data_IF_120542686321
#
_entry.id   IF_120542686321
#
_cell.length_a   1.000
_cell.length_b   1.000
_cell.length_c   1.000
_cell.angle_alpha   90.00
_cell.angle_beta   90.00
_cell.angle_gamma   90.00
#
_symmetry.space_group_name_H-M   'P 1'
#
loop_
_entity.id
_entity.type
_entity.pdbx_description
1 polymer ?
#
# COMPACT_ATOMS: atom_id res chain seq x y z
N UNK A 1 7.96 -9.97 12.73
CA UNK A 1 7.33 -8.54 12.45
C UNK A 1 7.25 -8.44 11.27
N UNK A 2 6.24 -8.05 10.59
CA UNK A 2 5.71 -7.87 8.63
C UNK A 2 6.21 -6.90 8.56
N UNK A 3 6.48 -6.31 7.42
CA UNK A 3 7.40 -5.55 6.19
C UNK A 3 6.43 -4.82 5.94
N UNK A 4 6.97 -3.94 4.55
CA UNK A 4 5.74 -2.57 3.95
C UNK A 4 6.73 -2.97 2.94
N UNK A 5 5.60 -2.41 1.97
CA UNK A 5 6.17 -2.10 0.53
C UNK A 5 5.26 -1.09 -0.05
N UNK A 6 6.16 0.19 -0.67
CA UNK A 6 5.06 1.07 -0.93
C UNK A 6 5.27 1.38 -2.82
N UNK A 7 4.77 2.03 -3.38
CA UNK A 7 4.99 2.51 -4.52
C UNK A 7 4.32 4.36 -4.17
N UNK A 8 5.28 4.86 -4.82
CA UNK A 8 4.92 6.41 -4.55
C UNK A 8 5.37 7.37 -6.38
N UNK A 9 4.03 7.83 -6.72
CA UNK A 9 4.41 8.46 -7.95
C UNK A 9 4.73 9.85 -8.16
N UNK A 10 5.26 10.07 -9.25
CA UNK A 10 6.21 11.57 -9.01
C UNK A 10 5.93 12.58 -7.89
N UNK A 11 4.69 12.53 -7.53
CA UNK A 11 3.90 13.78 -6.67
C UNK A 11 5.07 13.68 -5.07
N UNK A 12 5.15 12.28 -5.20
CA UNK A 12 5.94 11.98 -4.02
C UNK A 12 5.18 12.10 -2.48
N UNK A 13 3.99 12.05 -2.78
CA UNK A 13 3.32 11.68 -1.68
C UNK A 13 3.01 10.65 -0.73
N UNK A 14 3.05 9.19 -0.99
CA UNK A 14 3.51 8.10 -0.82
C UNK A 14 4.47 8.38 -0.15
N UNK A 15 5.55 8.08 -0.85
CA UNK A 15 7.35 8.45 0.20
C UNK A 15 7.16 9.15 0.98
N UNK A 16 6.79 10.20 1.29
CA UNK A 16 6.50 11.39 2.41
C UNK A 16 6.07 10.29 3.50
N UNK A 17 4.46 10.07 3.17
CA UNK A 17 4.14 9.37 4.40
C UNK A 17 4.93 8.04 4.57
N UNK A 18 5.42 7.24 4.20
CA UNK A 18 6.29 6.25 4.50
C UNK A 18 7.46 6.73 5.23
N UNK A 19 7.58 7.73 4.77
CA UNK A 19 9.13 8.27 5.27
C UNK A 19 8.65 8.97 7.13
N UNK A 20 7.23 9.02 6.79
CA UNK A 20 7.20 9.86 8.60
C UNK A 20 6.46 9.30 9.34
N UNK A 21 6.02 7.75 8.69
CA UNK A 21 5.93 6.25 9.24
C UNK A 21 7.19 5.87 10.25
N UNK A 22 8.05 6.19 9.97
CA UNK A 22 9.50 5.84 10.44
C UNK A 22 9.38 4.53 10.42
N UNK A 23 9.04 3.21 9.55
CA UNK A 23 9.18 2.32 9.22
C UNK A 23 10.16 1.76 8.17
N UNK A 24 11.04 0.58 8.07
CA UNK A 24 11.82 -0.02 7.04
C UNK A 24 10.66 -0.24 5.86
N UNK A 25 10.69 -0.10 4.86
CA UNK A 25 9.86 -0.22 3.55
C UNK A 25 10.65 -0.45 2.46
N UNK A 26 10.41 -1.23 1.93
CA UNK A 26 10.47 -1.58 0.17
C UNK A 26 9.78 -0.49 -0.90
N UNK A 27 10.75 0.31 -1.58
CA UNK A 27 9.76 0.62 -2.81
C UNK A 27 9.78 -0.05 -3.85
N UNK A 28 8.70 0.00 -5.04
CA UNK A 28 8.62 -0.44 -6.36
C UNK A 28 8.87 0.68 -7.12
N UNK A 29 10.14 0.66 -8.02
CA UNK A 29 10.35 1.11 -9.01
C UNK A 29 9.67 2.13 -10.19
N UNK A 30 9.55 3.33 -10.37
CA UNK A 30 8.95 3.53 -11.63
C UNK A 30 9.27 2.92 -12.38
N UNK A 31 10.23 2.56 -12.71
CA UNK A 31 10.88 2.87 -14.36
C UNK A 31 11.02 0.92 -14.41
N UNK A 32 10.42 0.56 -15.50
CA UNK A 32 10.24 -0.95 -15.48
C UNK A 32 11.15 -1.47 -16.31
N UNK A 33 12.50 -1.09 -16.63
CA UNK A 33 14.14 -1.58 -16.05
C UNK A 33 14.46 -2.11 -15.30
N UNK A 34 13.82 -1.44 -14.18
CA UNK A 34 14.31 -1.95 -12.48
C UNK A 34 13.70 -2.83 -12.38
N UNK A 35 14.88 -3.48 -11.27
CA UNK A 35 14.25 -5.01 -10.69
C UNK A 35 13.32 -4.44 -8.99
N UNK A 36 12.31 -5.48 -9.25
CA UNK A 36 11.24 -5.20 -7.98
C UNK A 36 11.73 -5.76 -7.09
N UNK A 37 11.46 -5.18 -6.01
CA UNK A 37 11.84 -5.66 -4.61
C UNK A 37 11.63 -7.01 -4.05
N UNK A 38 12.37 -7.79 -3.44
CA UNK A 38 11.45 -9.10 -3.05
C UNK A 38 11.40 -8.70 -1.50
N UNK A 39 10.30 -9.47 -1.04
CA UNK A 39 9.97 -9.01 0.20
C UNK A 39 10.41 -10.36 0.81
N UNK A 40 10.99 -10.25 2.05
CA UNK A 40 11.78 -11.59 2.77
C UNK A 40 10.60 -12.06 3.44
N UNK A 41 9.17 -11.86 4.01
CA UNK A 41 8.08 -12.37 4.34
C UNK A 41 6.74 -11.41 4.67
N UNK A 42 5.77 -11.84 4.76
CA UNK A 42 4.35 -11.00 4.79
C UNK A 42 4.91 -9.68 5.30
N UNK A 43 3.76 -8.84 4.00
CA UNK A 43 4.23 -7.26 3.95
C UNK A 43 2.84 -6.70 3.90
N UNK A 44 2.78 -5.68 3.78
CA UNK A 44 1.75 -4.81 3.97
C UNK A 44 1.70 -3.93 3.08
N UNK A 45 1.36 -3.53 1.68
CA UNK A 45 1.20 -2.48 0.68
C UNK A 45 0.72 -0.86 0.65
N UNK A 46 1.53 -0.09 0.17
CA UNK A 46 1.06 0.92 0.71
C UNK A 46 1.18 1.99 -0.84
N UNK A 47 0.07 2.24 -1.28
CA UNK A 47 0.09 2.22 -2.28
C UNK A 47 -0.94 3.80 -3.20
N UNK A 48 -0.82 4.95 -3.45
CA UNK A 48 -1.65 6.26 -4.50
C UNK A 48 -2.83 5.76 -5.20
N UNK A 49 -3.59 6.11 -5.82
CA UNK A 49 -4.98 5.58 -6.03
C UNK A 49 -4.51 6.92 -7.76
N UNK A 50 -5.01 5.85 -8.56
CA UNK A 50 -4.47 6.82 -10.20
C UNK A 50 -6.19 6.54 -10.60
N UNK A 51 -7.26 7.62 -10.61
CA UNK A 51 -8.61 7.69 -11.10
C UNK A 51 -8.79 8.66 -12.33
N UNK A 52 -9.09 7.67 -12.79
CA UNK A 52 -10.02 8.47 -14.50
C UNK A 52 -11.21 9.23 -14.27
N UNK A 53 -11.74 8.97 -12.94
CA UNK A 53 -13.36 9.20 -12.81
C UNK A 53 -14.42 8.11 -13.24
N UNK A 54 -13.91 7.28 -13.33
CA UNK A 54 -14.45 5.57 -13.12
C UNK A 54 -14.02 4.83 -12.71
N UNK A 55 -12.75 5.09 -12.08
CA UNK A 55 -12.01 4.24 -11.08
C UNK A 55 -11.31 3.66 -12.29
N UNK A 56 -11.33 3.06 -13.44
CA UNK A 56 -10.58 2.49 -14.51
C UNK A 56 -8.63 2.84 -14.25
N UNK A 57 -8.15 2.42 -13.93
CA UNK A 57 -6.56 2.47 -13.99
C UNK A 57 -6.04 2.49 -12.46
N UNK A 58 -7.23 2.82 -11.28
CA UNK A 58 -6.17 3.15 -10.00
C UNK A 58 -5.65 2.50 -9.84
N UNK A 59 -4.99 1.37 -9.96
CA UNK A 59 -3.87 0.36 -9.41
C UNK A 59 -3.15 1.12 -10.38
N UNK A 60 -1.60 1.52 -10.03
CA UNK A 60 -0.62 1.76 -10.42
C UNK A 60 -0.33 0.95 -11.83
N UNK A 61 0.62 0.68 -12.60
CA UNK A 61 1.67 0.29 -13.20
C UNK A 61 2.78 -0.98 -13.17
N UNK A 62 3.21 -0.37 -12.21
CA UNK A 62 4.59 -0.26 -11.40
C UNK A 62 3.36 -1.38 -10.23
N UNK A 63 3.14 -1.47 -9.54
CA UNK A 63 2.08 -2.20 -8.73
C UNK A 63 1.84 -3.31 -9.22
N UNK A 64 0.78 -3.28 -9.98
CA UNK A 64 0.20 -4.51 -11.38
C UNK A 64 1.33 -5.48 -11.47
N UNK A 65 2.59 -4.60 -11.72
CA UNK A 65 3.60 -5.54 -11.94
C UNK A 65 4.13 -6.60 -10.97
N UNK A 66 4.18 -5.89 -9.78
CA UNK A 66 4.87 -6.50 -8.74
C UNK A 66 3.82 -7.61 -8.03
N UNK A 67 2.85 -6.96 -8.05
CA UNK A 67 1.50 -8.24 -7.72
C UNK A 67 1.46 -9.67 -8.83
N UNK A 68 1.63 -9.33 -9.53
CA UNK A 68 1.67 -10.24 -11.00
C UNK A 68 2.32 -11.20 -10.47
N UNK A 69 3.49 -11.18 -9.71
CA UNK A 69 4.35 -12.72 -9.41
C UNK A 69 3.54 -13.40 -7.89
N UNK A 70 2.92 -14.46 -8.49
CA UNK A 70 2.38 -14.93 -7.49
C UNK A 70 3.31 -15.42 -5.81
N UNK A 71 4.78 -15.43 -5.99
CA UNK A 71 5.26 -15.34 -4.58
C UNK A 71 4.89 -14.03 -3.93
N UNK A 72 5.39 -13.08 -4.54
CA UNK A 72 5.21 -11.62 -3.91
C UNK A 72 3.09 -11.72 -3.69
N UNK A 73 2.46 -11.87 -4.45
CA UNK A 73 1.07 -11.76 -4.12
C UNK A 73 0.75 -12.61 -2.94
N UNK A 74 1.74 -13.87 -2.64
CA UNK A 74 1.42 -14.82 -1.92
C UNK A 74 1.33 -13.85 0.24
N UNK A 75 2.55 -13.32 -0.34
CA UNK A 75 3.19 -12.78 0.98
C UNK A 75 2.41 -11.43 1.47
N UNK A 76 1.00 -10.69 0.43
CA UNK A 76 0.43 -9.66 0.86
C UNK A 76 -0.42 -10.14 1.88
N UNK A 77 -0.54 -9.32 2.81
CA UNK A 77 -1.36 -8.94 3.68
C UNK A 77 -2.58 -8.50 3.91
N UNK A 78 -2.23 -7.45 3.45
CA UNK A 78 -2.99 -6.21 3.62
C UNK A 78 -2.87 -4.69 2.70
N UNK A 79 -3.52 -3.89 2.66
CA UNK A 79 -3.35 -2.45 2.05
C UNK A 79 -4.04 -1.14 2.76
N UNK A 80 -2.98 -0.15 2.18
CA UNK A 80 -3.13 0.85 2.69
C UNK A 80 -3.26 2.17 1.40
N UNK A 81 -4.06 2.50 1.20
CA UNK A 81 -4.51 3.07 0.30
C UNK A 81 -4.53 4.84 -0.19
N UNK A 82 -3.92 5.54 -0.39
CA UNK A 82 -4.32 7.16 -0.57
C UNK A 82 -4.71 7.62 -1.44
N UNK A 83 -5.26 8.92 -2.04
CA UNK A 83 -6.09 9.40 -2.98
C UNK A 83 -6.33 10.95 -2.71
N UNK A 84 -7.33 11.47 -3.24
CA UNK A 84 -7.80 13.10 -3.35
C UNK A 84 -9.16 12.84 -3.44
N UNK A 85 -9.68 13.27 -2.46
CA UNK A 85 -11.15 13.37 -1.82
C UNK A 85 -12.02 13.56 -3.13
N UNK A 86 -11.58 14.74 -3.94
CA UNK A 86 -12.15 15.78 -4.63
C UNK A 86 -12.42 14.28 -6.25
N UNK A 87 -12.36 13.05 -6.10
CA UNK A 87 -12.45 12.15 -6.86
C UNK A 87 -13.98 11.66 -6.60
N UNK A 88 -14.50 11.59 -5.24
CA UNK A 88 -15.69 11.39 -5.02
C UNK A 88 -15.74 9.82 -4.75
N UNK A 89 -16.10 9.07 -5.20
CA UNK A 89 -16.60 7.52 -5.37
C UNK A 89 -15.21 6.74 -5.34
N UNK A 90 -14.10 7.49 -6.34
CA UNK A 90 -13.07 6.70 -7.07
C UNK A 90 -11.57 7.18 -5.80
N UNK A 91 -12.55 7.78 -5.12
CA UNK A 91 -11.56 8.11 -3.44
C UNK A 91 -10.65 7.01 -2.76
N UNK A 92 -9.14 6.56 -3.33
CA UNK A 92 -8.52 5.70 -2.58
C UNK A 92 -8.96 4.25 -3.21
N UNK A 93 -9.59 4.22 -4.24
CA UNK A 93 -10.11 2.66 -5.15
C UNK A 93 -9.00 1.76 -5.21
N UNK A 94 -7.83 2.18 -5.70
CA UNK A 94 -6.54 1.29 -5.37
C UNK A 94 -6.80 -0.12 -4.10
N UNK A 95 -7.01 0.30 -3.19
CA UNK A 95 -6.76 -0.28 -2.56
C UNK A 95 -8.60 -1.36 -1.99
N UNK A 96 -9.42 -1.08 -2.65
CA UNK A 96 -10.38 -1.54 -2.84
C UNK A 96 -10.53 -2.68 -4.13
N UNK A 97 -9.81 -2.48 -5.63
CA UNK A 97 -9.24 -3.31 -6.53
C UNK A 97 -8.32 -4.07 -5.80
N UNK A 98 -7.14 -4.12 -4.91
CA UNK A 98 -6.24 -4.72 -4.87
C UNK A 98 -6.50 -5.93 -3.71
N UNK A 99 -7.68 -5.26 -2.65
CA UNK A 99 -8.14 -5.98 -1.67
C UNK A 99 -9.01 -6.94 -2.29
N UNK A 100 -9.92 -6.87 -3.18
CA UNK A 100 -10.65 -7.62 -3.99
C UNK A 100 -10.29 -8.74 -4.77
N UNK A 101 -9.06 -8.42 -5.69
CA UNK A 101 -8.18 -9.29 -6.18
C UNK A 101 -7.77 -10.01 -5.41
N UNK A 102 -6.62 -10.11 -4.51
CA UNK A 102 -5.98 -10.85 -3.94
C UNK A 102 -6.65 -11.00 -2.41
N UNK A 103 -7.64 -10.77 -1.64
CA UNK A 103 -8.09 -11.10 -0.49
C UNK A 103 -8.11 -10.62 0.05
N UNK A 104 -7.47 -9.54 0.73
CA UNK A 104 -6.65 -9.18 1.79
C UNK A 104 -7.31 -7.59 2.12
N UNK A 105 -7.78 -7.64 3.79
CA UNK A 105 -8.74 -6.32 3.94
C UNK A 105 -7.81 -4.84 3.92
N UNK A 106 -8.59 -3.75 3.30
CA UNK A 106 -7.84 -2.47 3.25
C UNK A 106 -7.75 -2.15 4.81
N UNK A 107 -6.61 -1.67 5.29
CA UNK A 107 -6.27 -1.60 6.43
C UNK A 107 -6.15 -0.13 6.95
N UNK A 108 -6.53 0.82 5.74
CA UNK A 108 -6.53 2.31 6.52
C UNK A 108 -6.41 3.15 4.80
N UNK A 109 -7.45 4.20 4.30
CA UNK A 109 -7.16 5.40 3.56
C UNK A 109 -6.27 6.79 4.17
N UNK A 110 -6.16 7.43 3.39
CA UNK A 110 -5.76 8.89 3.41
C UNK A 110 -5.45 9.11 2.03
N UNK A 111 -5.52 10.96 2.66
CA UNK A 111 -5.20 11.70 1.33
C UNK A 111 -4.17 12.61 1.29
N UNK A 112 -4.01 12.40 0.04
CA UNK A 112 -2.23 13.35 -0.17
C UNK A 112 -1.50 12.16 0.70
N UNK A 113 -0.61 12.83 1.17
CA UNK A 113 0.38 12.69 1.61
C UNK A 113 0.07 12.71 3.43
N UNK A 114 -1.16 12.28 3.52
CA UNK A 114 -1.55 12.03 5.08
C UNK A 114 -1.54 12.90 5.98
N UNK A 115 -2.07 13.36 7.03
CA UNK A 115 -1.83 14.13 8.29
C UNK A 115 -1.53 13.17 9.37
N UNK A 116 -0.72 14.18 10.35
CA UNK A 116 0.07 13.40 11.68
C UNK A 116 -0.97 12.92 12.72
N UNK A 117 -2.87 12.67 12.13
CA UNK A 117 -3.01 11.71 13.26
C UNK A 117 -3.54 10.67 11.93
N UNK A 118 -3.38 11.05 10.50
CA UNK A 118 -3.02 9.48 9.64
C UNK A 118 -1.59 8.74 10.25
N UNK A 119 -0.93 9.54 10.47
CA UNK A 119 0.47 8.89 10.78
C UNK A 119 0.36 7.85 11.89
N UNK A 120 -0.03 8.66 12.91
CA UNK A 120 -0.56 8.06 14.13
C UNK A 120 -1.51 6.78 14.19
N UNK A 121 -2.27 6.82 13.53
CA UNK A 121 -3.46 5.58 13.26
C UNK A 121 -2.69 4.38 12.39
N UNK A 122 -1.99 5.12 11.69
CA UNK A 122 -1.33 3.44 10.79
C UNK A 122 -0.43 2.88 11.68
N UNK A 123 0.80 3.84 12.42
CA UNK A 123 1.76 3.29 13.25
C UNK A 123 1.05 2.52 14.12
N UNK A 124 0.03 2.88 14.86
CA UNK A 124 -0.45 2.04 15.54
C UNK A 124 -1.40 0.85 15.47
N UNK A 125 -2.05 0.97 14.28
CA UNK A 125 -2.89 -0.36 13.13
C UNK A 125 -1.74 -1.38 12.79
N UNK A 126 -0.81 -0.55 12.71
CA UNK A 126 0.47 -1.96 11.80
C UNK A 126 0.82 -2.64 13.08
N UNK A 127 1.46 -2.03 14.27
CA UNK A 127 1.73 -3.01 15.62
C UNK A 127 0.64 -3.59 16.05
N UNK A 128 -0.98 -3.44 15.82
CA UNK A 128 -1.79 -4.24 16.22
C UNK A 128 -2.03 -5.47 15.29
N UNK A 129 -2.35 -5.22 14.05
CA UNK A 129 -2.66 -5.95 13.16
C UNK A 129 -1.36 -6.94 13.09
N UNK A 130 0.18 -6.53 13.05
CA UNK A 130 1.28 -7.29 13.04
C UNK A 130 1.27 -8.41 14.62
N UNK A 131 1.09 -7.50 15.75
CA UNK A 131 0.98 -8.03 17.34
C UNK A 131 0.06 -9.62 17.19
N UNK A 132 -1.02 -9.30 16.13
CA UNK A 132 -2.52 -10.41 16.25
C UNK A 132 -1.30 -11.95 15.51
N UNK A 133 -0.96 -11.63 14.47
CA UNK A 133 -0.43 -12.03 13.37
C UNK A 133 0.65 -13.08 14.14
N UNK A 134 1.62 -12.29 14.45
CA UNK A 134 2.24 -12.97 15.38
C UNK A 134 2.22 -14.07 16.24
N UNK A 135 1.34 -13.18 17.17
CA UNK A 135 0.22 -14.29 18.01
C UNK A 135 -0.48 -15.58 17.71
N UNK A 136 -0.88 -15.00 16.19
CA UNK A 136 -1.16 -16.38 15.52
C UNK A 136 -0.40 -17.65 15.23
N UNK A 137 1.13 -16.97 14.90
CA UNK A 137 2.46 -17.95 14.47
C UNK A 137 3.07 -18.39 15.70
N UNK A 138 2.75 -18.16 16.87
CA UNK A 138 3.11 -18.24 17.83
C UNK A 138 2.52 -19.78 18.55
#
# INVERSE_FOLDING_TARGET
MGGLVYYSSGSGNTARFVERLGLPALRIPTAPDQPMPEPDGPYVLITPTYADGEGRGAVAKPVIRFLNDPDRRALLRGVIASGNRNFGTTYACAGRVISEKCHVPVLYRFELAGTETDISRVQAGLETFWGMTCSTMA
#
